data_IF_013936726484
#
_entry.id   IF_013936726484
#
_cell.length_a   1.000
_cell.length_b   1.000
_cell.length_c   1.000
_cell.angle_alpha   90.00
_cell.angle_beta   90.00
_cell.angle_gamma   90.00
#
_symmetry.space_group_name_H-M   'P 1'
#
loop_
_entity.id
_entity.type
_entity.pdbx_description
1 polymer ?
#
# COMPACT_ATOMS: atom_id res chain seq x y z
N UNK A 1 -61.86 29.88 32.23
CA UNK A 1 -60.26 30.13 32.08
C UNK A 1 -59.99 28.30 31.96
N UNK A 2 -59.59 27.94 30.49
CA UNK A 2 -59.39 26.22 30.69
C UNK A 2 -58.00 26.39 30.28
N UNK A 3 -57.52 26.12 31.31
CA UNK A 3 -55.72 25.87 31.08
C UNK A 3 -55.65 24.48 29.86
N UNK A 4 -55.98 24.76 28.63
CA UNK A 4 -55.14 23.27 28.15
C UNK A 4 -53.80 22.76 28.50
N UNK A 5 -53.52 21.98 28.92
CA UNK A 5 -52.86 20.92 29.43
C UNK A 5 -52.02 20.10 27.95
N UNK A 6 -50.77 20.56 27.34
CA UNK A 6 -50.28 20.02 26.21
C UNK A 6 -49.24 19.18 26.89
N UNK A 7 -49.47 18.15 26.68
CA UNK A 7 -48.77 16.96 26.92
C UNK A 7 -47.17 16.83 26.89
N UNK A 8 -46.69 17.13 27.55
CA UNK A 8 -45.19 17.01 27.69
C UNK A 8 -44.79 15.12 27.13
N UNK A 9 -45.27 14.52 26.95
CA UNK A 9 -45.22 13.22 26.55
C UNK A 9 -44.82 13.02 24.45
N UNK A 10 -45.88 13.77 24.44
CA UNK A 10 -46.12 14.14 22.74
C UNK A 10 -44.67 15.06 22.20
N UNK A 11 -44.16 15.40 22.97
CA UNK A 11 -42.97 16.86 22.95
C UNK A 11 -41.68 15.44 22.93
N UNK A 12 -41.55 14.84 24.15
CA UNK A 12 -41.09 13.66 24.44
C UNK A 12 -40.47 12.61 23.43
N UNK A 13 -41.87 12.01 23.00
CA UNK A 13 -42.10 11.46 21.94
C UNK A 13 -41.26 11.73 20.25
N UNK A 14 -41.69 13.02 20.09
CA UNK A 14 -40.97 13.77 18.60
C UNK A 14 -39.52 13.92 19.09
N UNK A 15 -38.87 14.12 20.33
CA UNK A 15 -38.06 14.40 20.77
C UNK A 15 -37.15 12.93 20.15
N UNK A 16 -37.37 11.97 21.26
CA UNK A 16 -36.90 10.75 20.29
C UNK A 16 -36.86 9.87 19.08
N UNK A 17 -38.19 10.48 18.52
CA UNK A 17 -38.27 10.11 17.04
C UNK A 17 -36.91 11.33 16.22
N UNK A 18 -36.83 12.47 16.37
CA UNK A 18 -35.90 13.04 15.31
C UNK A 18 -34.45 13.18 15.78
N UNK A 19 -34.40 12.43 17.40
CA UNK A 19 -33.45 11.99 17.88
C UNK A 19 -32.60 10.73 17.03
N UNK A 20 -33.43 9.79 17.29
CA UNK A 20 -33.29 8.57 16.69
C UNK A 20 -33.07 8.63 14.71
N UNK A 21 -33.83 9.42 14.19
CA UNK A 21 -33.78 9.48 12.78
C UNK A 21 -32.52 10.48 12.46
N UNK A 22 -32.07 11.59 12.90
CA UNK A 22 -30.87 12.11 13.20
C UNK A 22 -29.47 11.31 13.33
N UNK A 23 -29.83 10.04 14.39
CA UNK A 23 -28.92 9.06 14.52
C UNK A 23 -28.74 7.88 13.40
N UNK A 24 -29.55 8.00 12.86
CA UNK A 24 -29.96 7.24 11.71
C UNK A 24 -29.32 7.27 10.82
N UNK A 25 -29.52 8.84 10.51
CA UNK A 25 -28.78 9.58 9.20
C UNK A 25 -27.55 9.34 9.40
N UNK A 26 -27.14 9.78 10.80
CA UNK A 26 -25.41 10.02 10.82
C UNK A 26 -24.79 8.72 10.59
N UNK A 27 -25.53 7.36 11.34
CA UNK A 27 -24.60 6.36 11.35
C UNK A 27 -24.80 6.24 9.45
N UNK A 28 -25.90 6.55 8.60
CA UNK A 28 -25.88 5.78 7.30
C UNK A 28 -24.86 6.91 6.68
N UNK A 29 -24.55 7.78 6.89
CA UNK A 29 -23.66 8.78 6.57
C UNK A 29 -21.79 8.22 6.76
N UNK A 30 -21.77 7.36 7.39
CA UNK A 30 -20.37 6.66 7.88
C UNK A 30 -20.09 5.38 6.88
N UNK A 31 -21.35 4.41 7.50
CA UNK A 31 -21.01 3.09 6.63
C UNK A 31 -21.47 3.67 5.41
N UNK A 32 -22.13 4.07 4.42
CA UNK A 32 -22.28 4.39 3.46
C UNK A 32 -21.29 4.49 2.21
N UNK A 33 -20.44 5.48 2.69
CA UNK A 33 -18.74 5.03 2.03
C UNK A 33 -18.10 4.54 1.94
N UNK A 34 -18.12 4.10 3.40
CA UNK A 34 -17.24 2.28 3.69
C UNK A 34 -17.49 1.19 2.70
N UNK A 35 -18.81 1.20 2.75
CA UNK A 35 -19.32 0.00 1.45
C UNK A 35 -19.17 0.50 0.78
N UNK A 36 -19.31 1.43 -0.20
CA UNK A 36 -18.79 1.94 -1.44
C UNK A 36 -17.45 2.09 -1.61
N UNK A 37 -16.77 2.25 -0.60
CA UNK A 37 -15.45 2.06 -0.65
C UNK A 37 -14.77 0.82 -0.77
N UNK A 38 -15.35 -0.16 0.02
CA UNK A 38 -15.46 -1.53 0.00
C UNK A 38 -15.41 -2.64 -1.13
N UNK A 39 -16.79 -1.97 -1.75
CA UNK A 39 -17.37 -2.53 -3.15
C UNK A 39 -16.06 -1.68 -4.56
N UNK A 40 -15.83 -0.33 -4.54
CA UNK A 40 -15.02 -0.14 -5.13
C UNK A 40 -13.63 -0.56 -4.92
N UNK A 41 -12.95 -1.05 -3.80
CA UNK A 41 -11.63 -1.82 -3.29
C UNK A 41 -11.96 -2.85 -3.91
N UNK A 42 -13.12 -4.04 -4.14
CA UNK A 42 -13.45 -5.28 -4.47
C UNK A 42 -13.50 -5.37 -5.75
N UNK A 43 -14.21 -4.06 -6.75
CA UNK A 43 -13.59 -4.70 -8.11
C UNK A 43 -12.93 -4.53 -8.61
N UNK A 44 -11.90 -3.29 -7.99
CA UNK A 44 -10.61 -3.13 -8.72
C UNK A 44 -9.72 -4.13 -8.38
N UNK A 45 -10.17 -5.11 -7.62
CA UNK A 45 -9.27 -6.18 -7.17
C UNK A 45 -9.10 -7.20 -8.26
N UNK A 46 -9.67 -6.94 -9.48
CA UNK A 46 -10.06 -7.76 -10.79
C UNK A 46 -9.04 -6.93 -11.74
N UNK A 47 -8.44 -5.72 -11.94
CA UNK A 47 -7.97 -5.23 -12.09
C UNK A 47 -6.53 -5.82 -12.52
N UNK A 48 -6.62 -5.85 -14.26
CA UNK A 48 -4.83 -6.71 -14.00
C UNK A 48 -3.69 -6.05 -14.37
N UNK A 49 -2.67 -6.43 -13.47
CA UNK A 49 -1.43 -5.87 -12.84
C UNK A 49 -0.37 -5.59 -14.50
N UNK A 50 -0.31 -4.23 -14.18
CA UNK A 50 0.35 -3.36 -15.67
C UNK A 50 1.81 -3.19 -14.99
N UNK A 51 2.86 -3.33 -13.97
CA UNK A 51 3.87 -3.98 -13.73
C UNK A 51 4.04 -4.42 -12.56
N UNK A 52 5.30 -5.09 -12.19
CA UNK A 52 6.25 -6.00 -11.16
C UNK A 52 6.25 -4.47 -10.22
N UNK A 53 6.28 -5.17 -9.17
CA UNK A 53 7.18 -4.04 -8.24
C UNK A 53 7.74 -5.42 -7.35
N UNK A 54 9.32 -4.97 -7.65
CA UNK A 54 10.25 -5.32 -6.92
C UNK A 54 10.47 -4.87 -5.75
N UNK A 55 10.47 -5.41 -4.09
CA UNK A 55 11.17 -4.54 -3.06
C UNK A 55 12.45 -5.68 -2.81
N UNK A 56 13.59 -4.85 -3.29
CA UNK A 56 14.64 -4.92 -2.93
C UNK A 56 15.06 -4.92 -1.54
N UNK A 57 16.51 -5.78 -1.43
CA UNK A 57 16.95 -6.12 0.03
C UNK A 57 17.77 -6.98 -0.09
N UNK A 58 19.47 -6.14 -0.20
CA UNK A 58 20.20 -7.03 -0.45
C UNK A 58 20.82 -8.37 0.16
N UNK A 59 20.23 -9.11 -0.21
CA UNK A 59 20.49 -10.46 -0.12
C UNK A 59 21.86 -10.97 -0.98
N UNK A 60 22.80 -11.73 -0.06
CA UNK A 60 23.42 -12.29 -1.03
C UNK A 60 23.05 -13.07 -2.08
N UNK A 61 22.29 -13.91 -2.03
CA UNK A 61 21.92 -14.84 -2.66
C UNK A 61 20.46 -14.51 -4.09
N UNK A 62 20.59 -13.16 -3.67
CA UNK A 62 19.35 -12.80 -4.83
C UNK A 62 18.36 -13.03 -5.32
N UNK A 63 17.62 -13.82 -3.70
CA UNK A 63 16.50 -14.90 -4.20
C UNK A 63 14.97 -14.29 -4.60
N UNK A 64 14.87 -12.66 -4.52
CA UNK A 64 13.87 -12.48 -5.13
C UNK A 64 13.95 -11.60 -6.49
N UNK A 65 15.09 -11.65 -6.68
CA UNK A 65 15.84 -11.11 -8.43
C UNK A 65 15.75 -12.17 -8.67
N UNK A 66 15.92 -13.74 -8.38
CA UNK A 66 15.76 -14.88 -9.35
C UNK A 66 14.57 -15.33 -9.32
N UNK A 67 13.65 -15.28 -8.27
CA UNK A 67 12.44 -15.31 -7.83
C UNK A 67 11.52 -14.74 -9.02
N UNK A 68 11.88 -13.59 -9.76
CA UNK A 68 11.46 -12.47 -10.78
C UNK A 68 11.57 -12.19 -11.64
N UNK A 69 12.60 -13.29 -12.13
CA UNK A 69 13.19 -13.80 -13.36
C UNK A 69 12.30 -14.70 -13.80
N UNK A 70 11.68 -15.62 -13.11
CA UNK A 70 11.15 -16.65 -13.51
C UNK A 70 9.25 -16.09 -13.95
N UNK A 71 9.10 -15.02 -12.63
CA UNK A 71 7.74 -14.81 -12.96
C UNK A 71 7.62 -13.58 -13.68
N UNK A 72 9.00 -13.02 -14.45
CA UNK A 72 8.75 -12.30 -15.84
C UNK A 72 8.75 -12.96 -16.64
N UNK A 73 9.12 -14.22 -16.55
CA UNK A 73 8.72 -15.34 -17.76
C UNK A 73 7.83 -15.66 -18.46
N UNK A 74 6.66 -15.34 -17.51
CA UNK A 74 4.90 -16.05 -17.15
C UNK A 74 4.46 -14.63 -17.78
N UNK A 75 5.03 -13.18 -17.85
CA UNK A 75 4.67 -12.10 -17.67
C UNK A 75 5.46 -11.35 -18.41
N UNK A 76 5.85 -11.65 -19.87
CA UNK A 76 6.68 -11.12 -20.63
C UNK A 76 7.02 -9.34 -21.18
N UNK A 77 5.23 -8.79 -20.86
CA UNK A 77 5.56 -7.82 -21.60
C UNK A 77 5.36 -6.79 -20.40
N UNK A 78 5.07 -7.20 -18.56
CA UNK A 78 5.32 -6.20 -18.04
C UNK A 78 6.46 -5.88 -17.47
N UNK A 79 6.57 -4.58 -17.35
CA UNK A 79 8.02 -3.32 -16.70
C UNK A 79 8.01 -4.03 -15.64
N UNK A 80 9.13 -3.97 -14.88
CA UNK A 80 9.59 -3.98 -13.34
C UNK A 80 10.62 -3.28 -12.81
N UNK A 81 9.93 -2.42 -12.10
CA UNK A 81 10.29 -1.60 -11.09
C UNK A 81 11.29 -2.18 -9.63
N UNK A 82 12.31 -2.12 -9.78
CA UNK A 82 13.53 -2.43 -8.68
C UNK A 82 13.51 -1.41 -7.39
N UNK A 83 12.83 -1.55 -6.40
CA UNK A 83 13.08 -0.32 -5.63
C UNK A 83 13.92 -0.80 -4.61
N UNK A 84 15.12 0.01 -4.23
CA UNK A 84 15.84 -0.49 -3.21
C UNK A 84 16.75 -1.72 -3.17
N UNK A 85 17.68 -1.69 -1.92
CA UNK A 85 18.29 -2.87 -1.76
C UNK A 85 19.55 -3.81 -2.76
N UNK A 86 20.28 -2.66 -3.29
CA UNK A 86 21.31 -3.36 -3.85
C UNK A 86 22.23 -2.14 -4.12
N UNK A 87 23.35 -2.30 -3.49
CA UNK A 87 24.50 -0.95 -4.04
C UNK A 87 24.70 -0.83 -5.19
N UNK A 88 24.68 -2.26 -5.85
CA UNK A 88 25.20 -2.35 -7.05
C UNK A 88 24.30 -2.32 -8.49
N UNK A 89 23.68 -0.81 -8.77
CA UNK A 89 22.76 -1.45 -9.89
C UNK A 89 23.76 -1.92 -10.74
N UNK A 90 24.36 -1.54 -11.69
CA UNK A 90 24.82 -2.27 -12.72
C UNK A 90 25.56 -4.23 -12.25
N UNK A 91 24.98 -4.70 -11.01
CA UNK A 91 25.04 -6.23 -10.93
C UNK A 91 23.46 -6.37 -11.19
N UNK A 92 22.72 -5.52 -11.28
CA UNK A 92 21.24 -6.15 -10.76
C UNK A 92 20.57 -5.83 -12.36
N UNK A 93 21.36 -4.89 -13.39
CA UNK A 93 21.26 -4.87 -14.30
C UNK A 93 21.54 -6.02 -15.30
N UNK A 94 22.58 -6.13 -14.69
CA UNK A 94 23.44 -7.48 -15.67
C UNK A 94 22.92 -9.00 -15.06
N UNK A 95 22.56 -9.06 -13.94
CA UNK A 95 21.73 -9.94 -13.36
C UNK A 95 20.62 -10.56 -14.58
N UNK A 96 19.70 -9.40 -14.63
CA UNK A 96 18.34 -9.19 -15.40
C UNK A 96 19.09 -9.79 -16.75
N UNK A 97 19.69 -9.12 -17.36
CA UNK A 97 20.12 -9.08 -19.05
C UNK A 97 20.59 -10.67 -19.02
N UNK A 98 21.26 -11.17 -18.39
CA UNK A 98 21.90 -12.30 -18.21
C UNK A 98 20.74 -13.40 -18.12
N UNK A 99 19.39 -13.23 -17.61
CA UNK A 99 18.81 -13.90 -17.51
C UNK A 99 17.37 -13.93 -18.94
N UNK A 100 18.09 -13.47 -19.50
CA UNK A 100 17.18 -12.85 -20.74
C UNK A 100 15.75 -11.77 -20.72
N UNK A 101 16.23 -10.92 -19.46
CA UNK A 101 14.87 -9.88 -18.96
C UNK A 101 15.81 -8.28 -19.87
N UNK A 102 15.06 -7.97 -21.25
CA UNK A 102 15.44 -6.59 -21.66
C UNK A 102 15.88 -5.89 -20.60
N UNK A 103 16.63 -4.84 -20.77
CA UNK A 103 16.75 -3.44 -19.95
C UNK A 103 15.71 -2.43 -20.09
N UNK A 104 14.92 -2.41 -21.17
CA UNK A 104 13.94 -1.67 -21.54
C UNK A 104 12.69 -1.96 -21.06
N UNK A 105 12.65 -2.69 -19.88
CA UNK A 105 11.72 -3.53 -18.83
C UNK A 105 12.14 -3.24 -17.42
N UNK A 106 12.97 -2.78 -17.42
CA UNK A 106 14.03 -2.73 -16.38
C UNK A 106 13.93 -1.36 -15.27
N UNK A 107 13.04 -0.94 -14.89
CA UNK A 107 13.00 0.62 -14.10
C UNK A 107 13.61 0.19 -12.19
N UNK A 108 15.28 0.89 -12.08
CA UNK A 108 15.36 1.10 -11.35
C UNK A 108 15.48 2.64 -9.93
N UNK A 109 14.50 2.34 -8.81
CA UNK A 109 14.28 3.16 -8.02
C UNK A 109 15.47 3.22 -6.95
N UNK A 110 16.56 4.18 -6.72
CA UNK A 110 17.38 4.45 -5.66
C UNK A 110 17.26 5.19 -4.78
N UNK A 111 15.89 6.29 -4.69
CA UNK A 111 15.79 7.60 -3.88
C UNK A 111 15.11 6.20 -2.58
N UNK A 112 14.52 5.44 -2.41
CA UNK A 112 14.32 4.48 -1.58
C UNK A 112 15.77 3.79 -0.73
N UNK A 113 15.50 4.13 0.78
CA UNK A 113 16.23 4.15 2.08
C UNK A 113 15.44 3.37 2.87
N UNK A 114 14.49 3.11 2.47
CA UNK A 114 13.14 2.38 3.97
C UNK A 114 12.33 1.62 3.23
N UNK A 115 11.45 0.80 4.16
CA UNK A 115 10.11 0.60 3.44
C UNK A 115 9.65 1.26 3.24
N UNK A 116 9.07 2.53 3.74
CA UNK A 116 8.49 3.32 3.41
C UNK A 116 8.61 4.27 1.67
N UNK A 117 9.90 4.71 1.99
CA UNK A 117 10.53 5.10 0.80
C UNK A 117 10.14 4.24 -0.43
N UNK A 118 10.58 3.06 -0.11
CA UNK A 118 10.18 2.24 -1.77
C UNK A 118 8.93 2.08 -2.23
N UNK A 119 7.96 3.26 -1.47
CA UNK A 119 6.27 3.14 -1.81
C UNK A 119 6.46 4.69 -2.57
N UNK A 120 7.03 5.33 -1.69
CA UNK A 120 6.57 6.54 -1.84
C UNK A 120 7.72 7.68 -2.62
N UNK A 121 8.67 6.97 -3.26
CA UNK A 121 9.09 7.35 -4.21
C UNK A 121 8.78 7.54 -5.62
N UNK A 122 7.84 6.15 -5.37
CA UNK A 122 7.79 5.30 -6.92
C UNK A 122 5.86 5.84 -7.37
N UNK A 123 5.21 6.32 -6.06
CA UNK A 123 3.81 6.45 -6.16
C UNK A 123 3.05 7.51 -7.32
N UNK A 124 4.04 8.46 -7.57
CA UNK A 124 4.25 9.43 -8.36
C UNK A 124 4.34 8.94 -9.93
N UNK A 125 5.83 8.39 -9.88
CA UNK A 125 5.97 7.86 -11.55
C UNK A 125 5.08 6.98 -11.73
N UNK A 126 4.67 5.65 -10.74
CA UNK A 126 3.91 4.73 -11.55
C UNK A 126 2.67 5.51 -12.30
N UNK A 127 1.51 6.51 -11.26
CA UNK A 127 0.48 7.16 -11.72
C UNK A 127 0.59 8.02 -12.89
N UNK A 128 2.09 8.60 -12.97
CA UNK A 128 2.46 9.68 -13.92
C UNK A 128 2.36 8.43 -15.50
N UNK A 129 2.45 7.19 -15.27
CA UNK A 129 2.52 6.08 -16.03
C UNK A 129 1.48 5.26 -16.35
N UNK A 130 -0.16 6.01 -16.17
CA UNK A 130 -0.81 5.42 -15.76
C UNK A 130 -0.79 3.58 -15.42
N UNK A 131 0.03 3.44 -14.68
CA UNK A 131 0.16 2.37 -13.70
C UNK A 131 -1.17 2.52 -12.39
N UNK A 132 -1.95 1.63 -12.84
CA UNK A 132 -2.97 1.49 -11.76
C UNK A 132 -3.40 -0.41 -10.61
N UNK A 133 -2.64 -1.03 -11.60
CA UNK A 133 -2.50 -1.85 -10.12
C UNK A 133 -1.16 -2.79 -11.12
N UNK A 134 -0.42 -3.19 -9.69
CA UNK A 134 0.81 -4.07 -9.91
C UNK A 134 1.17 -5.28 -8.74
N UNK A 135 1.78 -6.28 -9.36
CA UNK A 135 2.20 -7.28 -8.91
C UNK A 135 3.43 -6.69 -7.55
N UNK A 136 3.12 -7.09 -6.49
CA UNK A 136 4.56 -6.49 -5.10
C UNK A 136 5.04 -8.17 -5.13
N UNK A 137 6.12 -8.11 -5.44
CA UNK A 137 7.24 -8.97 -5.04
C UNK A 137 8.11 -8.35 -3.82
N UNK A 138 7.79 -9.55 -2.68
CA UNK A 138 8.58 -9.57 -1.66
C UNK A 138 8.79 -10.87 -1.12
N UNK A 139 9.79 -11.08 -0.02
CA UNK A 139 10.10 -11.83 0.77
C UNK A 139 8.39 -12.39 1.60
N UNK A 140 8.12 -13.48 2.08
CA UNK A 140 7.04 -13.62 2.87
C UNK A 140 7.11 -12.89 4.44
N UNK A 141 7.98 -13.17 4.41
CA UNK A 141 8.60 -12.94 6.17
C UNK A 141 8.96 -10.78 6.45
N UNK A 142 8.25 -10.31 4.81
CA UNK A 142 8.12 -8.48 4.91
C UNK A 142 7.09 -8.34 4.50
N UNK A 143 6.39 -9.33 3.59
CA UNK A 143 5.23 -9.12 2.86
C UNK A 143 4.48 -8.26 4.11
N UNK A 144 3.75 -8.43 5.14
CA UNK A 144 2.57 -8.01 5.81
C UNK A 144 2.86 -6.46 5.70
N UNK A 145 4.64 -5.94 6.39
CA UNK A 145 4.68 -4.82 6.46
C UNK A 145 4.91 -3.97 5.03
N UNK A 146 5.20 -4.32 3.88
CA UNK A 146 5.18 -4.11 2.91
C UNK A 146 3.78 -4.11 2.07
N UNK A 147 2.88 -4.93 2.18
CA UNK A 147 1.16 -4.59 1.52
C UNK A 147 0.63 -3.87 2.61
N UNK A 148 0.35 -3.49 4.19
CA UNK A 148 0.03 -2.47 4.86
C UNK A 148 0.68 -1.11 3.90
N UNK A 149 2.11 -0.86 3.93
CA UNK A 149 2.60 0.52 3.73
C UNK A 149 2.42 0.65 2.05
N UNK A 150 2.29 -0.27 1.00
CA UNK A 150 1.96 -0.43 -0.51
C UNK A 150 0.28 0.50 -0.47
N UNK A 151 -0.38 -0.34 0.49
CA UNK A 151 -1.90 0.03 -0.29
C UNK A 151 -2.37 1.58 0.72
N UNK A 152 -1.75 1.91 1.77
CA UNK A 152 -1.84 3.12 1.97
C UNK A 152 -1.32 4.10 1.00
N UNK A 153 -0.17 3.68 0.38
CA UNK A 153 1.01 4.70 -0.67
C UNK A 153 0.43 4.72 -1.51
N UNK A 154 0.63 3.89 -2.75
CA UNK A 154 0.00 3.47 -3.91
C UNK A 154 -1.67 3.29 -4.05
N UNK A 155 -2.33 2.74 -2.91
CA UNK A 155 -3.90 2.86 -2.99
C UNK A 155 -4.25 4.33 -2.73
N UNK A 156 -3.73 5.11 -2.01
CA UNK A 156 -4.11 6.50 -2.31
C UNK A 156 -3.82 7.55 -3.93
N UNK A 157 -2.88 6.79 -4.65
CA UNK A 157 -2.96 6.71 -5.84
C UNK A 157 -3.59 6.50 -6.65
N UNK A 158 -4.84 5.48 -6.06
CA UNK A 158 -5.85 4.46 -6.80
C UNK A 158 -4.87 3.23 -7.74
N UNK A 159 -3.94 2.94 -6.78
CA UNK A 159 -3.09 1.69 -7.67
C UNK A 159 -3.02 0.70 -6.49
N UNK A 160 -3.66 -0.38 -7.11
CA UNK A 160 -4.20 -2.07 -6.55
C UNK A 160 -2.61 -2.56 -6.30
N UNK A 161 -2.60 -2.94 -5.47
CA UNK A 161 -1.32 -4.27 -4.91
C UNK A 161 -1.73 -5.55 -5.04
N UNK A 162 -0.89 -6.81 -5.31
CA UNK A 162 -1.12 -7.63 -5.79
C UNK A 162 -0.18 -8.32 -5.25
N UNK A 163 0.06 -8.97 -3.78
CA UNK A 163 1.41 -9.76 -3.17
C UNK A 163 1.76 -10.71 -3.73
N UNK A 164 2.85 -11.14 -4.64
CA UNK A 164 3.45 -12.44 -4.47
C UNK A 164 4.47 -12.40 -3.97
N UNK A 165 4.71 -13.49 -3.15
CA UNK A 165 5.65 -13.83 -1.94
C UNK A 165 6.45 -14.57 -2.32
N UNK A 166 7.67 -14.36 -2.23
CA UNK A 166 8.74 -15.30 -2.07
C UNK A 166 9.01 -15.86 -1.27
N UNK A 167 9.03 -17.26 -1.20
CA UNK A 167 9.42 -18.03 0.38
C UNK A 167 10.54 -17.49 0.76
N UNK A 168 10.50 -17.84 2.17
CA UNK A 168 11.58 -17.49 2.77
C UNK A 168 12.02 -18.78 3.94
N UNK A 169 12.90 -19.21 4.83
CA UNK A 169 13.17 -19.89 5.94
C UNK A 169 12.60 -18.86 7.14
N UNK A 170 13.11 -17.59 7.11
CA UNK A 170 13.06 -16.56 8.02
C UNK A 170 11.45 -16.79 8.65
N UNK A 171 11.23 -16.30 10.03
CA UNK A 171 10.27 -15.95 10.67
C UNK A 171 9.55 -14.38 10.28
N UNK A 172 8.55 -14.21 10.15
CA UNK A 172 7.56 -13.11 10.19
C UNK A 172 8.05 -11.45 11.18
N UNK A 173 8.21 -10.39 10.31
CA UNK A 173 8.88 -9.49 11.41
C UNK A 173 7.59 -8.95 12.14
N UNK A 174 8.33 -8.31 13.29
CA UNK A 174 7.52 -7.95 14.31
C UNK A 174 6.47 -7.11 13.45
N UNK A 175 5.20 -7.07 14.35
CA UNK A 175 4.18 -6.44 14.08
C UNK A 175 4.25 -4.85 14.37
N UNK A 176 4.75 -4.74 15.29
CA UNK A 176 5.78 -2.94 15.43
C UNK A 176 5.84 -2.10 14.29
N UNK A 177 7.10 -2.80 13.92
CA UNK A 177 7.67 -2.41 12.72
C UNK A 177 6.67 -1.93 11.41
N UNK A 178 5.18 -2.68 11.12
CA UNK A 178 4.45 -2.38 10.28
C UNK A 178 3.15 -1.22 10.94
N UNK A 179 3.20 -1.62 12.16
CA UNK A 179 2.27 -0.14 12.77
C UNK A 179 3.09 0.85 12.92
N UNK A 180 3.83 1.10 12.87
CA UNK A 180 4.88 2.27 12.79
C UNK A 180 5.25 2.98 11.22
N UNK A 181 5.35 1.72 10.49
CA UNK A 181 5.54 2.24 9.33
C UNK A 181 4.68 2.46 8.45
N UNK A 182 3.41 1.89 8.72
CA UNK A 182 1.98 2.47 8.52
C UNK A 182 1.55 3.73 9.38
N UNK A 183 1.86 4.05 10.15
CA UNK A 183 1.66 5.73 10.72
C UNK A 183 2.72 6.43 9.68
N UNK A 184 3.96 6.20 9.55
CA UNK A 184 4.60 6.79 8.55
C UNK A 184 4.61 7.31 7.04
N UNK A 185 3.50 6.22 6.48
CA UNK A 185 2.55 6.15 4.95
C UNK A 185 1.62 6.99 5.32
N UNK A 186 0.71 7.22 6.52
CA UNK A 186 -0.15 7.77 6.39
C UNK A 186 0.12 9.37 6.42
N UNK A 187 1.05 9.46 7.41
CA UNK A 187 1.82 10.95 7.25
C UNK A 187 1.92 11.37 6.10
N UNK A 188 2.80 10.44 5.56
CA UNK A 188 2.83 11.23 4.16
C UNK A 188 1.83 11.31 3.02
N UNK A 189 1.12 10.42 3.32
CA UNK A 189 -0.37 10.67 2.62
C UNK A 189 -1.18 12.27 2.69
N UNK A 190 -1.09 12.35 3.84
CA UNK A 190 -1.95 13.17 4.61
C UNK A 190 -0.36 14.75 4.41
N UNK A 191 0.78 14.64 4.47
CA UNK A 191 1.38 15.53 4.55
C UNK A 191 2.32 15.91 3.14
N UNK A 192 2.56 14.96 2.64
CA UNK A 192 4.00 14.78 1.61
C UNK A 192 5.25 14.62 2.41
N UNK A 193 5.32 14.80 3.51
CA UNK A 193 6.66 14.37 4.63
C UNK A 193 6.41 12.90 4.79
N UNK A 194 7.58 11.74 4.61
CA UNK A 194 8.23 10.74 4.79
C UNK A 194 8.40 10.33 6.04
N UNK A 195 8.29 11.18 6.92
CA UNK A 195 9.02 11.08 8.25
C UNK A 195 10.15 10.82 8.86
N UNK A 196 11.32 10.45 7.64
CA UNK A 196 12.30 9.67 7.45
C UNK A 196 13.42 10.00 8.52
N UNK A 197 13.12 11.87 9.17
CA UNK A 197 13.81 11.80 9.73
C UNK A 197 13.93 11.69 11.29
N UNK A 198 12.28 11.41 11.55
CA UNK A 198 12.31 10.97 12.99
C UNK A 198 12.94 9.39 13.02
N UNK A 199 12.75 8.28 11.88
CA UNK A 199 13.40 7.09 11.77
C UNK A 199 15.06 6.94 12.14
N UNK A 200 15.61 7.93 11.69
CA UNK A 200 16.97 8.01 12.38
C UNK A 200 17.63 8.16 14.19
N UNK A 201 16.49 9.05 14.48
CA UNK A 201 17.02 9.01 15.91
C UNK A 201 16.75 7.70 16.40
N UNK A 202 15.55 7.23 16.28
CA UNK A 202 15.12 5.76 16.82
C UNK A 202 15.90 4.50 16.65
N UNK A 203 17.35 4.81 15.22
CA UNK A 203 17.90 3.78 15.15
C UNK A 203 19.28 3.76 15.93
N UNK A 204 19.06 5.27 16.34
CA UNK A 204 20.84 5.64 17.06
C UNK A 204 20.41 5.14 18.70
N UNK A 205 19.37 5.17 19.06
CA UNK A 205 19.32 4.79 20.47
C UNK A 205 18.57 3.58 20.75
#
# INVERSE_FOLDING_TARGET
MVLRIYSSKQDYKLQKKTARFKGRLFVSALVLPLLIGIGYRYIRSFDEPQAVLVLGGSTKHLERERFTVEFARQHPDLPIWVSGGSPNKRYIVRFFAKEGISPSRLYLDNRAVDTVTNFTTLADDLKARGINSVYLITSDYHMRRASIIGEIVLGSRGIVLKPVSVPSEKPPEPVEKSVRDGARAILWVVTGRTGSTLSRFFQNH
#
